data_IF_909309643711
#
_entry.id   IF_909309643711
#
_cell.length_a   1.000
_cell.length_b   1.000
_cell.length_c   1.000
_cell.angle_alpha   90.00
_cell.angle_beta   90.00
_cell.angle_gamma   90.00
#
_symmetry.space_group_name_H-M   'P 1'
#
loop_
_entity.id
_entity.type
_entity.pdbx_description
1 polymer ?
#
# COMPACT_ATOMS: atom_id res chain seq x y z
N UNK A 1 -31.95 -2.00 13.85
CA UNK A 1 -30.46 -1.34 14.31
C UNK A 1 -29.42 -2.07 13.90
N UNK A 2 -29.05 -1.86 12.73
CA UNK A 2 -27.79 -2.57 11.93
C UNK A 2 -27.08 -1.68 11.32
N UNK A 3 -27.67 -0.61 10.40
CA UNK A 3 -26.72 0.55 9.78
C UNK A 3 -25.87 1.09 11.14
N UNK A 4 -26.16 0.96 12.43
CA UNK A 4 -25.12 1.58 13.56
C UNK A 4 -24.18 1.04 14.01
N UNK A 5 -23.89 -0.58 13.68
CA UNK A 5 -22.96 -1.01 14.20
C UNK A 5 -21.59 -1.13 13.13
N UNK A 6 -21.80 -0.82 11.81
CA UNK A 6 -21.13 -0.88 10.72
C UNK A 6 -20.52 0.74 10.19
N UNK A 7 -21.28 1.55 10.77
CA UNK A 7 -21.58 3.00 11.27
C UNK A 7 -20.10 2.64 11.93
N UNK A 8 -20.30 2.78 13.56
CA UNK A 8 -19.42 2.21 14.81
C UNK A 8 -18.39 1.67 14.23
N UNK A 9 -18.18 0.60 13.67
CA UNK A 9 -17.08 0.24 12.98
C UNK A 9 -16.16 1.22 12.15
N UNK A 10 -16.65 1.97 11.44
CA UNK A 10 -16.04 2.71 10.59
C UNK A 10 -15.56 3.97 11.36
N UNK A 11 -16.48 4.54 12.18
CA UNK A 11 -16.18 5.99 12.84
C UNK A 11 -15.28 6.00 13.78
N UNK A 12 -16.23 4.31 14.64
CA UNK A 12 -15.09 4.17 16.37
C UNK A 12 -14.09 3.61 16.58
N UNK A 13 -14.27 2.04 15.55
CA UNK A 13 -13.32 1.33 15.76
C UNK A 13 -12.50 1.93 14.81
N UNK A 14 -12.54 2.86 14.09
CA UNK A 14 -11.78 3.22 12.59
C UNK A 14 -11.43 2.21 11.35
N UNK A 15 -12.13 1.19 10.87
CA UNK A 15 -12.06 0.51 10.27
C UNK A 15 -12.75 0.49 8.85
N UNK A 16 -12.10 1.43 7.93
CA UNK A 16 -13.08 1.97 6.79
C UNK A 16 -13.32 0.35 5.60
N UNK A 17 -13.97 0.32 5.07
CA UNK A 17 -14.58 -0.08 4.22
C UNK A 17 -14.94 -1.50 5.28
N UNK A 18 -16.03 -1.30 6.45
CA UNK A 18 -16.12 -2.38 7.21
C UNK A 18 -17.04 -3.51 7.01
N UNK A 19 -17.04 -4.85 7.16
CA UNK A 19 -17.61 -5.74 6.67
C UNK A 19 -17.93 -6.64 8.33
N UNK A 20 -19.05 -7.08 8.04
CA UNK A 20 -19.48 -7.99 8.97
C UNK A 20 -19.96 -9.15 8.67
N UNK A 21 -19.49 -10.30 8.80
CA UNK A 21 -19.83 -12.10 8.20
C UNK A 21 -20.65 -12.81 9.66
N UNK A 22 -21.23 -14.11 9.62
CA UNK A 22 -21.34 -14.89 10.43
C UNK A 22 -21.50 -16.21 9.68
N UNK A 23 -20.70 -16.99 10.44
CA UNK A 23 -20.98 -18.58 9.85
C UNK A 23 -20.52 -19.09 11.12
N UNK A 24 -21.63 -20.25 11.23
CA UNK A 24 -21.57 -20.93 12.73
C UNK A 24 -21.46 -19.79 13.85
N UNK A 25 -20.55 -20.51 14.50
CA UNK A 25 -20.50 -20.02 16.10
C UNK A 25 -20.05 -18.88 15.90
N UNK A 26 -19.10 -18.06 15.37
CA UNK A 26 -17.88 -17.31 14.60
C UNK A 26 -18.22 -15.88 13.72
N UNK A 27 -18.21 -14.47 14.23
CA UNK A 27 -19.10 -13.53 13.66
C UNK A 27 -16.91 -13.29 13.30
N UNK A 28 -16.80 -12.87 11.55
CA UNK A 28 -16.07 -12.49 11.09
C UNK A 28 -16.38 -10.55 10.98
N UNK A 29 -15.30 -10.01 11.59
CA UNK A 29 -15.07 -8.64 10.79
C UNK A 29 -13.77 -8.21 10.22
N UNK A 30 -14.41 -7.28 9.30
CA UNK A 30 -12.69 -7.08 8.21
C UNK A 30 -12.75 -5.34 7.90
N UNK A 31 -11.60 -4.78 7.74
CA UNK A 31 -11.79 -3.52 7.48
C UNK A 31 -10.06 -3.15 7.20
N UNK A 32 -9.97 -2.20 6.61
CA UNK A 32 -8.41 -1.29 6.60
C UNK A 32 -8.43 -0.60 7.75
N UNK A 33 -7.63 -0.58 9.07
CA UNK A 33 -7.51 0.41 10.02
C UNK A 33 -7.08 1.84 9.49
N UNK A 34 -7.31 2.81 9.50
CA UNK A 34 -7.16 4.26 9.42
C UNK A 34 -7.08 5.13 10.35
N UNK A 35 -7.74 4.89 11.81
CA UNK A 35 -7.64 6.39 12.76
C UNK A 35 -6.21 6.03 13.58
N UNK A 36 -5.95 4.47 13.84
CA UNK A 36 -5.33 4.22 15.33
C UNK A 36 -4.30 3.85 14.69
N UNK A 37 -2.65 4.26 15.40
CA UNK A 37 -1.47 4.03 15.35
C UNK A 37 -1.29 2.55 15.75
N UNK A 38 -1.91 2.62 16.68
CA UNK A 38 -2.14 0.72 17.27
C UNK A 38 -3.23 -0.09 16.90
N UNK A 39 -3.34 -0.80 16.08
CA UNK A 39 -4.30 -1.28 15.07
C UNK A 39 -5.17 -1.84 16.58
N UNK A 40 -4.47 -2.24 17.71
CA UNK A 40 -4.64 -4.00 18.50
C UNK A 40 -6.23 -2.54 19.61
N UNK A 41 -5.56 -1.37 19.38
CA UNK A 41 -6.88 -0.53 20.29
C UNK A 41 -8.26 -0.37 18.63
N UNK A 42 -8.03 -0.44 17.34
CA UNK A 42 -8.98 -0.82 16.52
C UNK A 42 -9.52 -1.84 16.85
N UNK A 43 -9.33 -2.54 17.34
CA UNK A 43 -9.42 -4.49 17.07
C UNK A 43 -10.63 -4.61 18.61
N UNK A 44 -10.32 -3.96 19.38
CA UNK A 44 -10.55 -3.75 20.51
C UNK A 44 -11.91 -3.33 20.83
N UNK A 45 -11.51 -2.19 20.16
CA UNK A 45 -13.13 -1.09 19.86
C UNK A 45 -14.08 -2.12 18.78
N UNK A 46 -13.77 -2.44 17.90
CA UNK A 46 -14.34 -3.52 17.48
C UNK A 46 -15.10 -4.71 17.70
N UNK A 47 -14.47 -5.53 18.58
CA UNK A 47 -15.27 -6.01 19.49
C UNK A 47 -15.95 -5.28 20.70
N UNK A 48 -15.45 -4.68 21.41
CA UNK A 48 -17.39 -4.28 22.05
C UNK A 48 -18.12 -3.66 21.34
N UNK A 49 -18.01 -3.04 20.32
CA UNK A 49 -19.22 -2.66 19.18
C UNK A 49 -20.03 -4.37 19.00
N UNK A 50 -19.07 -5.42 18.29
CA UNK A 50 -19.69 -6.37 18.00
C UNK A 50 -20.26 -7.10 18.74
N UNK A 51 -19.82 -7.19 20.96
CA UNK A 51 -20.63 -7.71 21.60
C UNK A 51 -21.74 -6.95 22.45
N UNK A 52 -22.04 -5.37 21.84
CA UNK A 52 -22.95 -5.06 22.13
C UNK A 52 -24.48 -5.54 21.54
N UNK A 53 -24.34 -6.01 20.23
CA UNK A 53 -25.75 -6.51 19.14
C UNK A 53 -24.71 -8.16 18.61
N UNK A 54 -23.98 -9.04 19.81
CA UNK A 54 -24.01 -10.58 19.54
C UNK A 54 -25.32 -10.94 19.52
N UNK A 55 -25.24 -11.66 18.19
CA UNK A 55 -26.38 -13.05 18.10
C UNK A 55 -26.39 -14.06 19.07
N UNK A 56 -27.58 -14.87 19.42
CA UNK A 56 -26.95 -15.99 20.12
C UNK A 56 -26.54 -16.88 19.53
N UNK A 57 -25.46 -17.78 20.32
CA UNK A 57 -24.66 -18.83 19.75
C UNK A 57 -23.40 -18.34 19.23
N UNK A 58 -23.16 -17.52 19.55
CA UNK A 58 -21.50 -17.11 18.92
C UNK A 58 -21.19 -17.35 20.14
N UNK A 59 -20.16 -18.08 20.01
CA UNK A 59 -18.35 -17.81 21.12
C UNK A 59 -17.60 -17.12 20.52
N UNK A 60 -17.30 -16.70 19.30
CA UNK A 60 -15.91 -16.44 18.59
C UNK A 60 -16.16 -15.13 17.84
N UNK A 61 -15.30 -14.27 18.12
CA UNK A 61 -15.31 -13.14 17.03
C UNK A 61 -13.77 -12.94 16.15
N UNK A 62 -13.91 -12.50 15.18
CA UNK A 62 -13.00 -12.58 14.06
C UNK A 62 -12.64 -11.37 13.93
N UNK A 63 -11.23 -10.41 14.09
CA UNK A 63 -11.31 -9.53 13.45
C UNK A 63 -10.17 -9.10 12.58
N UNK A 64 -10.08 -8.96 11.07
CA UNK A 64 -8.98 -9.31 9.97
C UNK A 64 -9.29 -7.67 10.16
N UNK A 65 -7.85 -7.64 9.90
CA UNK A 65 -7.19 -6.09 9.23
C UNK A 65 -6.45 -6.36 8.33
N UNK A 66 -7.34 -5.69 7.29
CA UNK A 66 -6.58 -5.45 5.73
C UNK A 66 -5.91 -4.09 5.84
N UNK A 67 -5.11 -3.86 4.55
CA UNK A 67 -4.20 -2.99 4.15
C UNK A 67 -4.15 -3.04 2.22
N UNK A 68 -5.07 -1.86 1.55
CA UNK A 68 -5.16 -2.59 0.39
C UNK A 68 -5.44 -3.75 -0.32
N UNK A 69 -6.86 -4.16 0.74
CA UNK A 69 -7.86 -4.60 0.30
C UNK A 69 -7.02 -6.18 0.72
N UNK A 70 -5.87 -6.46 1.15
CA UNK A 70 -4.69 -7.57 1.43
C UNK A 70 -5.36 -8.09 2.89
N UNK A 71 -5.66 -9.09 3.30
CA UNK A 71 -5.79 -8.89 4.70
C UNK A 71 -4.13 -9.48 5.38
N UNK A 72 -4.07 -9.09 6.50
CA UNK A 72 -3.15 -8.71 7.23
C UNK A 72 -2.76 -9.85 8.67
N UNK A 73 -3.66 -9.71 9.52
CA UNK A 73 -3.30 -10.42 10.32
C UNK A 73 -5.31 -10.73 10.84
N UNK A 74 -5.43 -11.89 11.45
CA UNK A 74 -6.92 -12.10 11.93
C UNK A 74 -6.73 -11.87 13.66
N UNK A 75 -7.26 -11.27 14.64
CA UNK A 75 -7.27 -11.46 15.83
C UNK A 75 -8.41 -12.36 16.56
N UNK A 76 -8.39 -13.00 16.94
CA UNK A 76 -9.26 -14.31 17.67
C UNK A 76 -9.88 -13.90 19.03
N UNK A 77 -10.87 -13.65 19.45
CA UNK A 77 -11.52 -12.96 20.56
C UNK A 77 -12.38 -14.40 21.01
N UNK A 78 -12.66 -14.83 22.29
CA UNK A 78 -13.17 -15.76 22.69
C UNK A 78 -14.59 -14.58 23.58
N UNK A 79 -15.62 -14.83 22.87
CA UNK A 79 -16.89 -13.86 23.52
C UNK A 79 -17.07 -13.87 25.24
N UNK A 80 -16.85 -15.34 25.59
CA UNK A 80 -17.84 -15.74 27.19
C UNK A 80 -16.11 -14.67 28.08
N UNK A 81 -14.61 -14.83 27.08
CA UNK A 81 -13.67 -14.31 27.97
C UNK A 81 -13.59 -12.68 28.11
N UNK A 82 -14.20 -11.91 26.65
CA UNK A 82 -14.93 -10.62 26.65
C UNK A 82 -15.74 -10.29 27.29
N UNK A 83 -16.97 -11.03 27.11
CA UNK A 83 -17.82 -10.32 28.73
C UNK A 83 -17.16 -10.18 29.96
N UNK A 84 -16.80 -11.08 30.21
CA UNK A 84 -16.18 -10.96 31.58
C UNK A 84 -15.02 -9.95 32.10
N UNK A 85 -14.63 -10.06 30.61
CA UNK A 85 -13.07 -8.72 30.61
C UNK A 85 -13.94 -7.38 31.12
N UNK A 86 -15.23 -7.24 30.28
CA UNK A 86 -16.24 -6.08 30.07
C UNK A 86 -16.44 -5.86 31.54
N UNK A 87 -17.42 -7.06 31.71
CA UNK A 87 -18.30 -6.73 33.02
C UNK A 87 -17.03 -6.70 34.45
N UNK A 88 -16.22 -7.25 34.38
CA UNK A 88 -15.27 -7.03 35.28
C UNK A 88 -15.01 -8.50 36.08
N UNK A 89 -14.15 -8.61 36.84
CA UNK A 89 -14.02 -9.73 37.65
C UNK A 89 -13.68 -9.38 39.23
N UNK A 90 -14.49 -10.20 39.95
CA UNK A 90 -14.30 -9.91 41.35
C UNK A 90 -12.76 -9.83 41.83
N UNK A 91 -12.46 -9.06 42.71
CA UNK A 91 -11.28 -8.56 43.56
C UNK A 91 -10.18 -10.48 43.71
N UNK A 92 -8.91 -10.66 43.08
CA UNK A 92 -7.91 -11.47 42.74
C UNK A 92 -8.92 -12.59 41.83
N UNK A 93 -9.94 -12.68 41.30
CA UNK A 93 -10.15 -13.31 40.12
C UNK A 93 -10.10 -13.13 38.66
N UNK A 94 -9.33 -11.92 38.62
CA UNK A 94 -8.68 -11.54 37.36
C UNK A 94 -8.22 -12.65 36.33
N UNK A 95 -8.98 -13.03 34.94
CA UNK A 95 -8.22 -13.62 33.90
C UNK A 95 -7.65 -12.80 32.87
N UNK A 96 -6.67 -13.11 32.06
CA UNK A 96 -6.50 -12.62 30.95
C UNK A 96 -7.58 -12.76 29.70
N UNK A 97 -7.41 -11.47 29.25
CA UNK A 97 -8.61 -11.78 27.56
C UNK A 97 -7.93 -12.51 26.91
N UNK A 98 -8.84 -13.90 26.70
CA UNK A 98 -8.48 -14.47 25.47
C UNK A 98 -8.49 -14.18 24.39
N UNK A 99 -7.67 -13.77 23.60
CA UNK A 99 -7.56 -13.20 21.93
C UNK A 99 -5.92 -13.44 21.75
N UNK A 100 -6.18 -14.03 20.57
CA UNK A 100 -4.91 -14.50 20.27
C UNK A 100 -4.53 -13.56 18.39
N UNK A 101 -3.35 -13.64 17.99
CA UNK A 101 -3.59 -12.87 16.36
C UNK A 101 -2.96 -14.18 16.04
N UNK A 102 -3.40 -14.59 14.61
CA UNK A 102 -3.15 -15.65 13.80
C UNK A 102 -3.21 -15.07 12.73
N UNK A 103 -2.60 -16.17 11.28
CA UNK A 103 -2.54 -15.81 9.90
C UNK A 103 -4.30 -15.43 9.38
N UNK A 104 -4.20 -14.71 8.23
CA UNK A 104 -5.32 -14.03 7.58
C UNK A 104 -6.48 -15.70 7.61
N UNK A 105 -7.58 -15.36 8.38
CA UNK A 105 -8.88 -16.00 8.11
C UNK A 105 -9.96 -15.38 6.80
N UNK A 106 -10.44 -15.72 5.75
CA UNK A 106 -11.46 -15.97 4.67
C UNK A 106 -12.62 -16.72 5.17
N UNK A 107 -13.46 -16.59 6.07
CA UNK A 107 -14.85 -16.65 5.70
C UNK A 107 -15.08 -17.87 4.82
N UNK A 108 -14.95 -17.57 3.86
CA UNK A 108 -15.17 -18.44 2.53
C UNK A 108 -16.92 -17.88 2.39
N UNK A 109 -17.56 -18.95 1.94
CA UNK A 109 -19.29 -18.70 1.79
C UNK A 109 -19.83 -18.67 3.41
N UNK A 110 -20.50 -17.20 3.51
CA UNK A 110 -21.11 -16.74 4.75
C UNK A 110 -23.03 -16.46 4.87
N UNK A 111 -23.35 -17.37 5.93
CA UNK A 111 -24.42 -17.12 5.80
C UNK A 111 -25.36 -15.95 5.82
N UNK A 112 -24.88 -14.71 6.22
CA UNK A 112 -25.26 -13.67 6.48
C UNK A 112 -23.77 -12.78 6.38
N UNK A 113 -24.16 -11.52 5.63
CA UNK A 113 -22.87 -10.83 5.21
C UNK A 113 -23.26 -9.32 5.07
N UNK A 114 -22.65 -8.30 6.10
CA UNK A 114 -23.41 -6.83 5.44
C UNK A 114 -21.64 -6.25 5.33
N UNK A 115 -21.59 -4.94 4.35
CA UNK A 115 -20.85 -4.35 4.26
C UNK A 115 -21.13 -3.02 4.54
N UNK A 116 -20.12 -2.09 4.45
CA UNK A 116 -19.88 -0.42 3.86
C UNK A 116 -19.02 -0.39 2.65
N UNK A 117 -19.27 -0.24 1.54
CA UNK A 117 -18.66 -0.37 0.27
C UNK A 117 -17.41 0.51 0.31
N UNK A 118 -15.85 0.36 0.73
CA UNK A 118 -14.90 1.51 0.23
C UNK A 118 -15.10 1.72 -1.10
N UNK A 119 -14.86 2.99 -1.11
CA UNK A 119 -14.81 3.66 -2.15
C UNK A 119 -13.80 3.51 -3.13
N UNK A 120 -14.17 3.12 -4.79
CA UNK A 120 -13.07 2.26 -5.55
C UNK A 120 -12.34 3.41 -5.97
N UNK A 121 -13.27 4.64 -6.44
CA UNK A 121 -12.33 5.63 -6.83
C UNK A 121 -11.49 6.95 -5.85
N UNK A 122 -10.34 7.14 -5.92
CA UNK A 122 -9.65 7.78 -5.48
C UNK A 122 -8.92 8.83 -6.63
N UNK A 123 -9.26 10.31 -6.09
CA UNK A 123 -8.31 11.09 -6.91
C UNK A 123 -8.28 12.67 -5.84
N UNK A 124 -7.17 13.32 -6.82
CA UNK A 124 -6.62 14.26 -6.10
C UNK A 124 -6.11 15.21 -7.28
N UNK A 125 -6.18 16.37 -6.43
CA UNK A 125 -5.50 17.61 -7.60
C UNK A 125 -4.51 18.59 -6.61
N UNK A 126 -3.43 18.04 -7.16
CA UNK A 126 -2.18 19.09 -6.08
C UNK A 126 -1.77 20.00 -7.06
N UNK A 127 -0.70 21.16 -6.23
CA UNK A 127 -0.02 21.92 -6.53
C UNK A 127 1.07 20.84 -6.64
N UNK A 128 2.21 21.83 -7.49
CA UNK A 128 3.85 20.57 -7.13
C UNK A 128 4.54 21.62 -7.25
N UNK A 129 5.77 21.74 -6.54
CA UNK A 129 6.87 22.75 -6.50
C UNK A 129 8.16 21.81 -6.30
N UNK A 130 8.76 21.31 -8.03
CA UNK A 130 10.25 20.98 -7.95
C UNK A 130 11.02 21.67 -8.39
N UNK A 131 12.19 21.51 -6.94
CA UNK A 131 13.09 22.45 -6.79
C UNK A 131 14.49 21.39 -6.84
N UNK A 132 15.43 22.25 -7.55
CA UNK A 132 16.72 21.70 -7.89
C UNK A 132 18.28 22.79 -7.29
N UNK A 133 18.99 22.00 -6.51
CA UNK A 133 20.02 23.48 -6.10
C UNK A 133 21.03 22.89 -6.73
N UNK A 134 22.15 23.33 -6.94
CA UNK A 134 23.47 23.51 -7.43
C UNK A 134 23.62 22.54 -8.35
N UNK A 135 22.62 22.97 -9.79
CA UNK A 135 23.06 22.51 -11.04
C UNK A 135 24.11 23.33 -11.41
N UNK A 136 25.15 22.39 -12.50
CA UNK A 136 26.23 22.90 -13.16
C UNK A 136 26.27 23.94 -13.88
N UNK A 137 24.65 24.64 -13.87
CA UNK A 137 24.32 25.61 -15.30
C UNK A 137 23.47 26.73 -14.25
N UNK A 138 22.97 26.34 -13.75
CA UNK A 138 22.24 27.44 -12.67
C UNK A 138 21.85 26.90 -11.36
N UNK A 139 22.87 27.93 -10.15
CA UNK A 139 22.44 27.23 -8.78
C UNK A 139 21.14 27.17 -8.13
N UNK A 140 20.10 27.45 -8.92
CA UNK A 140 18.87 27.36 -8.43
C UNK A 140 17.68 26.93 -9.74
N UNK A 141 17.00 25.60 -9.69
CA UNK A 141 16.05 25.36 -10.69
C UNK A 141 14.44 25.39 -9.83
N UNK A 142 13.83 25.41 -10.39
CA UNK A 142 12.19 25.71 -10.18
C UNK A 142 11.79 25.10 -11.45
N UNK A 143 9.86 23.86 -10.84
CA UNK A 143 8.93 23.96 -11.67
C UNK A 143 7.69 24.07 -11.00
N UNK A 144 6.97 24.87 -11.24
CA UNK A 144 5.28 24.75 -10.64
C UNK A 144 4.51 24.31 -11.39
N UNK A 145 3.95 23.23 -10.94
CA UNK A 145 2.67 22.86 -11.75
C UNK A 145 1.08 22.48 -10.83
N UNK A 146 0.32 21.68 -11.26
CA UNK A 146 -0.38 20.91 -10.89
C UNK A 146 -0.66 19.78 -11.00
N UNK A 147 -0.62 18.45 -10.40
CA UNK A 147 -0.87 17.29 -10.54
C UNK A 147 -2.05 16.70 -10.55
N UNK A 148 -3.01 15.92 -11.19
CA UNK A 148 -3.74 15.64 -11.17
C UNK A 148 -3.48 14.18 -11.11
N UNK A 149 -4.39 13.37 -9.60
CA UNK A 149 -4.12 12.04 -9.50
C UNK A 149 -5.32 10.69 -10.05
N UNK A 150 -5.28 9.60 -10.25
CA UNK A 150 -6.90 9.00 -10.19
C UNK A 150 -6.20 7.46 -9.90
N UNK A 151 -7.02 7.12 -8.79
CA UNK A 151 -6.84 5.25 -8.67
C UNK A 151 -8.24 5.19 -8.76
N UNK A 152 -8.23 3.78 -9.30
CA UNK A 152 -9.51 2.80 -9.76
C UNK A 152 -9.18 1.84 -9.03
N UNK A 153 -10.23 0.96 -8.38
CA UNK A 153 -10.07 -0.11 -7.65
C UNK A 153 -10.85 -1.19 -9.02
N UNK A 154 -10.62 -1.33 -9.56
CA UNK A 154 -11.13 -2.60 -10.71
C UNK A 154 -12.03 -3.30 -10.21
N UNK A 155 -11.02 -4.34 -9.55
CA UNK A 155 -11.43 -5.13 -8.46
C UNK A 155 -10.91 -5.35 -7.31
N UNK A 156 -11.32 -6.46 -6.57
CA UNK A 156 -10.85 -6.02 -4.90
C UNK A 156 -8.87 -6.41 -4.95
N UNK A 157 -8.54 -7.19 -6.11
CA UNK A 157 -7.25 -7.38 -6.42
C UNK A 157 -6.19 -6.29 -7.32
N UNK A 158 -7.02 -5.90 -8.15
CA UNK A 158 -6.72 -5.05 -9.58
C UNK A 158 -6.69 -3.55 -9.32
N UNK A 159 -6.22 -2.51 -9.14
CA UNK A 159 -6.06 -1.60 -9.39
C UNK A 159 -4.97 -0.74 -10.22
N UNK A 160 -5.85 -0.05 -10.89
CA UNK A 160 -5.60 0.87 -12.03
C UNK A 160 -5.08 2.66 -11.81
N UNK A 161 -3.61 3.05 -11.53
CA UNK A 161 -3.60 4.33 -11.19
C UNK A 161 -2.92 5.04 -12.21
N UNK A 162 -3.12 6.24 -12.57
CA UNK A 162 -2.28 7.00 -13.34
C UNK A 162 -2.68 8.87 -13.21
N UNK A 163 -1.27 9.27 -13.31
CA UNK A 163 -1.21 11.17 -13.24
C UNK A 163 -0.75 11.51 -14.23
N UNK A 164 -1.08 12.81 -14.14
CA UNK A 164 -1.19 13.77 -15.37
C UNK A 164 -0.62 15.12 -14.48
N UNK A 165 0.29 15.85 -15.45
CA UNK A 165 1.02 16.79 -14.80
C UNK A 165 0.91 18.27 -15.71
N UNK A 166 0.68 19.37 -15.37
CA UNK A 166 0.27 20.40 -16.01
C UNK A 166 1.79 21.36 -15.67
N UNK A 167 2.23 21.34 -16.57
CA UNK A 167 3.44 22.76 -16.01
C UNK A 167 2.25 24.14 -16.32
N UNK A 168 2.73 25.04 -14.87
CA UNK A 168 2.02 26.66 -14.91
C UNK A 168 3.66 27.15 -15.26
N UNK A 169 4.88 27.67 -14.76
CA UNK A 169 5.87 28.21 -14.80
C UNK A 169 6.92 27.34 -14.21
N UNK A 170 7.85 27.12 -15.03
CA UNK A 170 9.38 26.94 -14.83
C UNK A 170 10.35 27.58 -15.55
N UNK A 171 11.83 27.78 -14.95
CA UNK A 171 12.87 27.80 -16.25
C UNK A 171 13.94 26.72 -16.24
N UNK A 172 13.13 26.26 -16.95
CA UNK A 172 13.84 24.97 -16.76
C UNK A 172 14.53 25.18 -19.11
N UNK A 173 13.92 26.46 -19.34
CA UNK A 173 14.36 27.20 -20.73
C UNK A 173 15.74 27.79 -20.79
N UNK A 174 16.52 28.41 -19.37
CA UNK A 174 17.53 28.32 -19.25
C UNK A 174 19.22 27.89 -19.28
N UNK A 175 18.84 26.60 -20.05
CA UNK A 175 19.30 25.48 -19.92
C UNK A 175 20.16 25.41 -21.60
N UNK A 176 21.27 26.03 -22.04
CA UNK A 176 21.40 26.26 -23.21
C UNK A 176 22.82 25.29 -23.32
N UNK A 177 23.13 24.45 -22.33
CA UNK A 177 24.25 23.42 -22.37
C UNK A 177 24.08 22.18 -22.81
N UNK A 178 25.00 21.91 -23.60
CA UNK A 178 25.05 20.36 -24.31
C UNK A 178 25.92 19.62 -24.09
N UNK A 179 26.47 20.21 -22.52
CA UNK A 179 27.42 19.45 -21.40
C UNK A 179 27.82 18.20 -22.04
N UNK A 180 28.49 17.02 -23.20
CA UNK A 180 29.17 16.30 -23.53
C UNK A 180 30.50 16.45 -22.88
N UNK A 181 31.59 16.04 -22.09
CA UNK A 181 32.56 15.67 -22.84
C UNK A 181 33.08 14.53 -24.10
N UNK A 182 33.67 15.23 -24.82
CA UNK A 182 33.77 14.18 -26.17
C UNK A 182 34.41 12.58 -26.05
N UNK A 183 34.51 12.42 -24.90
CA UNK A 183 35.09 11.47 -24.23
C UNK A 183 34.22 10.40 -22.93
N UNK A 184 32.98 10.57 -23.01
CA UNK A 184 32.57 9.96 -21.92
C UNK A 184 31.44 9.13 -22.75
N UNK A 185 31.44 7.76 -22.89
CA UNK A 185 30.79 6.23 -22.66
C UNK A 185 29.82 5.97 -22.01
N UNK A 186 29.48 6.87 -21.38
CA UNK A 186 28.64 6.31 -20.41
C UNK A 186 27.31 7.00 -20.42
N UNK A 187 26.09 6.03 -20.64
CA UNK A 187 24.99 6.47 -20.68
C UNK A 187 24.12 7.32 -19.87
N UNK A 188 23.27 8.23 -19.95
CA UNK A 188 22.92 9.15 -19.09
C UNK A 188 21.85 8.69 -19.14
N UNK A 189 21.78 7.57 -17.44
CA UNK A 189 20.50 7.00 -16.83
C UNK A 189 19.13 8.38 -16.56
N UNK A 190 19.76 9.52 -16.36
CA UNK A 190 18.83 10.28 -15.19
C UNK A 190 18.79 11.45 -15.38
N UNK A 191 20.07 11.99 -16.60
CA UNK A 191 19.95 13.37 -16.95
C UNK A 191 18.95 13.81 -17.57
N UNK A 192 18.35 13.24 -18.91
CA UNK A 192 17.08 13.77 -19.44
C UNK A 192 15.88 14.12 -18.93
N UNK A 193 15.88 14.31 -17.62
CA UNK A 193 14.58 14.79 -16.86
C UNK A 193 13.99 16.45 -17.70
N UNK A 194 15.16 17.07 -18.75
CA UNK A 194 15.13 18.68 -19.12
C UNK A 194 14.08 17.96 -20.43
N UNK A 195 14.31 17.16 -21.06
CA UNK A 195 13.52 17.03 -22.52
C UNK A 195 12.18 16.43 -22.13
N UNK A 196 11.81 15.89 -21.25
CA UNK A 196 10.56 15.55 -21.05
C UNK A 196 9.63 17.02 -20.50
N UNK A 197 10.43 18.03 -19.95
CA UNK A 197 9.68 19.23 -19.38
C UNK A 197 9.16 20.62 -19.38
N UNK A 198 9.62 20.22 -21.12
CA UNK A 198 9.33 20.90 -22.05
C UNK A 198 7.58 20.62 -22.19
N UNK A 199 7.41 19.89 -22.37
CA UNK A 199 5.90 19.50 -22.71
C UNK A 199 4.95 20.68 -20.91
N UNK A 200 3.40 21.02 -22.00
CA UNK A 200 3.00 22.09 -20.99
C UNK A 200 1.73 21.35 -20.26
N UNK A 201 1.80 19.72 -21.19
CA UNK A 201 0.67 18.42 -19.95
C UNK A 201 1.65 17.32 -20.46
N UNK A 202 1.99 16.36 -19.12
CA UNK A 202 2.71 15.47 -19.92
C UNK A 202 1.86 13.85 -18.84
N UNK A 203 2.18 13.20 -18.94
CA UNK A 203 1.74 11.92 -18.55
C UNK A 203 2.59 10.97 -17.31
N UNK A 204 3.04 11.60 -16.64
CA UNK A 204 3.70 10.85 -15.53
C UNK A 204 3.82 9.29 -15.40
N UNK A 205 3.07 9.20 -14.73
CA UNK A 205 2.65 7.65 -14.68
C UNK A 205 1.08 6.92 -14.91
N UNK A 206 0.87 5.51 -15.60
CA UNK A 206 -0.17 5.05 -15.95
C UNK A 206 0.28 3.88 -15.50
N UNK A 207 -0.28 3.20 -14.53
CA UNK A 207 -0.09 1.80 -13.86
C UNK A 207 -0.86 0.69 -13.95
N UNK A 208 -0.92 -0.81 -13.90
CA UNK A 208 -1.93 -1.52 -13.42
C UNK A 208 -1.31 -2.38 -12.86
N UNK A 209 -1.81 -2.32 -11.23
CA UNK A 209 -1.47 -3.30 -9.98
C UNK A 209 -2.35 -4.59 -9.59
N UNK A 210 -1.72 -5.80 -9.65
CA UNK A 210 -2.69 -6.74 -9.09
C UNK A 210 -2.15 -7.34 -8.04
N UNK A 211 -2.68 -7.37 -6.92
CA UNK A 211 -2.09 -7.84 -5.51
C UNK A 211 -2.93 -8.68 -5.15
N UNK A 212 -2.45 -9.49 -3.72
CA UNK A 212 -3.23 -10.88 -3.52
C UNK A 212 -2.10 -10.88 -2.46
N UNK A 213 -3.02 -11.68 -1.16
CA UNK A 213 -2.69 -12.77 0.03
C UNK A 213 -2.65 -13.98 -0.76
N UNK A 214 -1.18 -14.64 -0.17
CA UNK A 214 -1.11 -15.71 -1.19
C UNK A 214 -1.56 -17.24 -0.46
N UNK A 215 -1.46 -16.58 0.95
CA UNK A 215 -1.70 -17.57 2.12
C UNK A 215 -0.41 -18.02 3.24
N UNK A 216 -0.37 -18.20 4.21
CA UNK A 216 0.32 -18.74 4.87
C UNK A 216 1.75 -17.39 5.29
N UNK A 217 1.32 -16.08 5.49
CA UNK A 217 2.16 -14.98 5.15
C UNK A 217 3.12 -14.63 4.01
N UNK A 218 2.28 -14.94 3.09
CA UNK A 218 2.85 -14.62 1.55
C UNK A 218 1.77 -13.41 0.97
N UNK A 219 2.42 -12.47 0.67
CA UNK A 219 2.05 -11.72 -0.33
C UNK A 219 2.59 -11.24 -1.27
N UNK A 220 1.81 -11.36 -2.76
CA UNK A 220 2.54 -11.12 -4.14
C UNK A 220 2.20 -9.65 -4.19
N UNK A 221 2.78 -9.15 -5.67
CA UNK A 221 1.59 -8.26 -6.41
C UNK A 221 2.81 -8.51 -8.21
N UNK A 222 1.74 -8.00 -8.86
CA UNK A 222 2.27 -7.75 -10.20
C UNK A 222 2.02 -6.66 -10.82
N UNK A 223 2.94 -5.77 -11.65
CA UNK A 223 2.34 -4.73 -11.88
C UNK A 223 3.06 -4.38 -13.25
N UNK A 224 1.88 -3.59 -14.04
CA UNK A 224 2.37 -2.89 -15.33
C UNK A 224 2.21 -1.88 -15.58
N UNK A 225 3.00 -1.32 -17.08
CA UNK A 225 2.64 0.39 -17.60
C UNK A 225 3.33 0.95 -17.74
N UNK A 226 3.36 2.61 -17.62
CA UNK A 226 4.38 3.48 -17.28
C UNK A 226 3.88 3.66 -16.08
N UNK A 227 5.46 3.47 -15.34
CA UNK A 227 5.60 2.79 -13.76
C UNK A 227 6.14 4.70 -13.30
N UNK A 228 7.00 5.31 -14.36
CA UNK A 228 7.42 6.61 -14.06
C UNK A 228 7.42 7.48 -15.71
N UNK A 229 7.75 8.55 -15.40
CA UNK A 229 7.72 9.67 -16.59
C UNK A 229 8.64 8.92 -17.63
N UNK A 230 10.16 8.08 -17.56
CA UNK A 230 11.34 8.14 -17.96
C UNK A 230 10.56 6.58 -18.67
N UNK A 231 10.06 5.64 -17.26
CA UNK A 231 10.07 4.19 -17.93
C UNK A 231 8.83 3.37 -17.75
N UNK A 232 8.90 2.82 -18.56
CA UNK A 232 7.67 1.64 -18.72
C UNK A 232 7.85 0.19 -18.92
N UNK A 233 7.05 -0.13 -18.18
CA UNK A 233 7.59 -1.98 -17.72
C UNK A 233 6.88 -3.13 -17.26
N UNK A 234 7.52 -4.07 -17.10
CA UNK A 234 6.31 -4.54 -16.00
C UNK A 234 7.31 -5.22 -14.60
N UNK A 235 6.64 -5.90 -13.61
CA UNK A 235 7.41 -5.99 -12.31
C UNK A 235 6.43 -7.40 -11.41
N UNK A 236 6.94 -7.81 -10.59
CA UNK A 236 6.29 -8.24 -9.47
C UNK A 236 7.29 -8.62 -8.39
N UNK A 237 6.62 -8.85 -7.39
CA UNK A 237 7.66 -8.50 -5.87
C UNK A 237 6.59 -9.94 -5.12
N UNK A 238 7.03 -10.41 -4.07
CA UNK A 238 6.70 -11.35 -3.60
C UNK A 238 7.31 -11.50 -2.03
N UNK A 239 6.66 -11.18 -1.24
CA UNK A 239 6.92 -11.00 0.21
C UNK A 239 6.23 -11.75 1.21
N UNK A 240 7.20 -12.84 1.81
CA UNK A 240 7.36 -13.58 2.96
C UNK A 240 7.18 -12.69 4.34
N UNK A 241 6.03 -13.00 5.22
CA UNK A 241 5.94 -11.87 6.24
C UNK A 241 4.87 -12.62 6.92
N UNK A 242 5.42 -13.58 8.07
CA UNK A 242 4.31 -14.28 8.72
C UNK A 242 4.43 -13.71 10.30
N UNK A 243 2.88 -13.99 10.27
CA UNK A 243 2.07 -13.01 11.66
C UNK A 243 3.01 -12.99 12.75
N UNK A 244 2.99 -12.28 13.70
CA UNK A 244 3.57 -11.46 14.74
C UNK A 244 5.51 -12.08 14.44
N UNK A 245 6.20 -12.66 13.49
CA UNK A 245 7.25 -12.52 13.19
C UNK A 245 8.11 -11.01 13.65
N UNK A 246 8.97 -10.83 13.71
CA UNK A 246 9.73 -9.73 14.28
C UNK A 246 10.97 -9.69 12.59
N UNK A 247 10.41 -10.27 11.60
CA UNK A 247 11.26 -10.30 10.17
C UNK A 247 10.41 -11.01 9.40
N UNK A 248 10.82 -10.31 7.85
CA UNK A 248 10.20 -10.13 6.57
C UNK A 248 11.09 -10.31 5.35
N UNK A 249 10.96 -11.16 4.47
CA UNK A 249 11.79 -11.35 3.01
C UNK A 249 10.80 -11.17 2.02
N UNK A 250 11.78 -10.10 1.05
CA UNK A 250 10.78 -9.48 0.07
C UNK A 250 11.85 -10.40 -1.69
N UNK A 251 11.24 -10.51 -2.56
CA UNK A 251 11.79 -10.54 -3.65
C UNK A 251 11.39 -10.06 -4.77
N UNK A 252 12.00 -9.17 -5.49
CA UNK A 252 11.40 -8.49 -6.71
C UNK A 252 12.08 -8.25 -8.20
N UNK A 253 11.74 -8.43 -8.78
CA UNK A 253 12.17 -8.48 -10.26
C UNK A 253 11.35 -7.50 -11.08
N UNK A 254 11.87 -6.92 -12.07
CA UNK A 254 11.39 -6.11 -12.88
C UNK A 254 11.89 -5.64 -14.50
N UNK A 255 11.54 -5.60 -15.46
CA UNK A 255 11.43 -5.41 -16.49
C UNK A 255 11.21 -4.08 -17.32
N UNK A 256 12.30 -3.05 -17.59
CA UNK A 256 11.91 -1.96 -17.69
C UNK A 256 12.48 -1.70 -19.18
N UNK A 257 11.44 -0.62 -19.94
CA UNK A 257 11.89 -0.04 -20.92
C UNK A 257 11.93 1.66 -20.93
N UNK A 258 13.09 1.94 -21.25
CA UNK A 258 12.96 3.91 -20.94
C UNK A 258 11.89 4.23 -22.34
N UNK A 259 11.00 5.18 -21.88
CA UNK A 259 10.19 5.99 -22.48
C UNK A 259 10.58 6.48 -23.18
N UNK A 260 10.10 7.07 -24.63
CA UNK A 260 10.51 8.61 -26.25
C UNK A 260 10.27 9.40 -24.80
N UNK A 261 11.44 10.52 -25.20
CA UNK A 261 11.42 11.57 -24.62
C UNK A 261 10.36 13.29 -25.34
N UNK A 262 10.24 12.54 -27.09
CA UNK A 262 9.53 13.69 -27.78
C UNK A 262 8.12 12.74 -27.81
N UNK A 263 7.53 11.77 -27.97
CA UNK A 263 6.46 11.00 -27.32
C UNK A 263 6.57 10.31 -26.58
N UNK A 264 6.20 10.16 -25.10
CA UNK A 264 6.15 9.46 -23.78
C UNK A 264 5.16 8.47 -23.79
N UNK A 265 4.58 8.44 -24.96
CA UNK A 265 3.91 7.59 -25.39
C UNK A 265 4.51 5.83 -26.41
N UNK A 266 5.53 6.18 -26.67
CA UNK A 266 6.57 5.33 -27.21
C UNK A 266 7.74 5.47 -26.43
N UNK A 267 8.60 3.58 -26.97
CA UNK A 267 9.73 3.27 -26.06
C UNK A 267 10.88 3.44 -26.95
N UNK A 268 12.06 3.87 -26.32
CA UNK A 268 13.26 3.63 -26.77
C UNK A 268 14.11 2.29 -26.51
N UNK A 269 15.13 2.11 -27.28
CA UNK A 269 15.52 0.62 -27.29
C UNK A 269 16.15 -0.05 -26.45
N UNK A 270 16.28 1.29 -25.02
CA UNK A 270 16.78 0.49 -23.75
C UNK A 270 15.91 0.21 -23.08
N UNK A 271 16.48 -1.57 -22.67
CA UNK A 271 15.96 -2.52 -21.68
C UNK A 271 17.12 -2.62 -20.81
N UNK A 272 16.61 -2.31 -19.07
CA UNK A 272 16.66 -3.02 -18.47
C UNK A 272 16.21 -4.01 -17.39
N UNK A 273 16.47 -4.66 -17.01
CA UNK A 273 16.40 -5.99 -15.93
C UNK A 273 17.13 -5.47 -14.80
N UNK A 274 15.56 -5.83 -13.63
CA UNK A 274 16.38 -5.30 -12.62
C UNK A 274 15.77 -6.62 -11.04
N UNK A 275 16.59 -7.05 -10.10
CA UNK A 275 16.20 -7.50 -9.57
C UNK A 275 16.91 -7.76 -8.00
N UNK A 276 15.72 -7.24 -6.70
CA UNK A 276 16.44 -7.47 -5.34
C UNK A 276 15.78 -8.76 -4.71
N UNK A 277 16.71 -8.50 -3.59
CA UNK A 277 16.41 -9.43 -2.00
C UNK A 277 16.21 -8.27 -1.07
N UNK A 278 15.48 -8.44 -0.76
CA UNK A 278 15.50 -7.76 0.83
C UNK A 278 15.26 -8.42 1.84
N UNK A 279 15.79 -7.81 2.91
CA UNK A 279 15.51 -8.56 4.44
C UNK A 279 15.22 -7.06 5.17
N UNK A 280 14.09 -7.76 5.64
CA UNK A 280 13.89 -6.89 6.95
C UNK A 280 13.76 -7.57 8.63
N UNK A 281 14.25 -6.70 9.55
CA UNK A 281 14.01 -7.29 10.94
C UNK A 281 13.82 -6.28 12.06
N UNK A 282 13.45 -6.20 12.84
CA UNK A 282 12.93 -5.60 14.23
C UNK A 282 13.51 -6.26 15.05
N UNK A 283 14.59 -5.83 15.48
CA UNK A 283 15.48 -6.12 16.90
C UNK A 283 14.34 -6.20 18.24
N UNK A 284 14.74 -7.09 19.09
CA UNK A 284 13.58 -7.56 19.93
C UNK A 284 14.02 -6.60 21.09
N UNK A 285 15.20 -5.81 21.17
CA UNK A 285 15.90 -4.74 22.48
C UNK A 285 15.57 -3.88 21.55
N UNK A 286 15.20 -3.45 20.41
CA UNK A 286 14.62 -1.95 19.82
C UNK A 286 13.18 -2.37 19.17
N UNK A 287 12.14 -2.32 20.05
CA UNK A 287 10.99 -2.60 19.04
C UNK A 287 10.21 -1.29 18.06
N UNK A 288 10.83 -0.34 18.19
CA UNK A 288 10.96 0.83 17.44
C UNK A 288 11.94 1.57 16.19
N UNK A 289 12.90 0.32 16.15
CA UNK A 289 13.74 0.27 15.35
C UNK A 289 13.59 -0.61 14.05
N UNK A 290 13.70 -0.60 13.08
CA UNK A 290 13.19 -1.72 11.76
C UNK A 290 14.94 -1.32 10.86
N UNK A 291 15.38 -2.72 11.27
CA UNK A 291 16.75 -3.05 10.04
C UNK A 291 16.46 -3.48 8.81
N UNK A 292 16.70 -2.66 7.61
CA UNK A 292 16.53 -3.03 6.10
C UNK A 292 18.04 -3.26 5.50
N UNK A 293 18.13 -4.65 4.92
CA UNK A 293 18.93 -4.72 4.03
C UNK A 293 18.54 -4.97 2.86
N UNK A 294 19.07 -4.75 1.44
CA UNK A 294 18.69 -5.36 0.51
C UNK A 294 19.94 -5.35 -0.43
N UNK A 295 20.21 -6.61 -1.70
CA UNK A 295 21.15 -7.09 -2.56
C UNK A 295 20.48 -6.87 -3.49
N UNK A 296 20.64 -6.12 -4.49
CA UNK A 296 20.36 -5.35 -5.89
C UNK A 296 21.10 -5.77 -7.16
N UNK A 297 20.67 -6.73 -8.11
CA UNK A 297 21.05 -6.69 -9.80
C UNK A 297 20.70 -6.39 -10.69
N UNK A 298 21.32 -5.58 -10.98
CA UNK A 298 20.51 -4.80 -12.61
C UNK A 298 21.56 -5.39 -13.56
N UNK A 299 20.85 -5.92 -15.00
CA UNK A 299 21.38 -6.01 -16.47
C UNK A 299 20.56 -5.01 -17.13
N UNK A 300 21.59 -4.31 -17.99
CA UNK A 300 20.69 -3.64 -19.16
C UNK A 300 21.45 -4.04 -20.59
N UNK A 301 20.98 -3.94 -21.73
CA UNK A 301 20.68 -4.31 -22.33
C UNK A 301 20.65 -2.97 -23.76
N UNK A 302 21.02 -2.91 -24.59
CA UNK A 302 20.86 -1.67 -25.56
C UNK A 302 20.11 -2.06 -26.77
#
# INVERSE_FOLDING_TARGET
MVGTQLTDLKYNAGLDGPRIQTQGHTIYVSGEQTKYRDTREGVDRANRIIMNHLPDGIDTINVTESRFNMPQVTTETQVASLRNNLEGYPLGHEQPLQQTRKEPVDPGTTEQGMFIRQDRLNYSLSPVLNQSVGGPESFYMYQVGVMANADYWLTDHLLVGGSLFGNLANNYDKFNYNGAPADSSLPRVRTHIRDYVENNVYVNDLQANYMGHLGNGFYGQVYGGYLETMYGGVGGELLYRPVDANWAVGVDANYVRQRDWDNMMQFNRYKASTGNLTGYWRPWFMQDVLVKTSVRSVSGER
#
